data_IF_498568780855
#
_entry.id   IF_498568780855
#
_cell.length_a   1.000
_cell.length_b   1.000
_cell.length_c   1.000
_cell.angle_alpha   90.00
_cell.angle_beta   90.00
_cell.angle_gamma   90.00
#
_symmetry.space_group_name_H-M   'P 1'
#
loop_
_entity.id
_entity.type
_entity.pdbx_description
1 polymer ?
#
# COMPACT_ATOMS: atom_id res chain seq x y z
N UNK A 1 3.02 -25.47 -27.70
CA UNK A 1 1.72 -25.20 -26.62
C UNK A 1 1.97 -23.62 -26.77
N UNK A 2 0.69 -22.94 -26.62
CA UNK A 2 1.37 -21.31 -26.59
C UNK A 2 1.24 -20.94 -25.13
N UNK A 3 2.09 -20.20 -24.58
CA UNK A 3 2.54 -19.77 -23.21
C UNK A 3 0.81 -18.49 -23.21
N UNK A 4 0.13 -18.80 -21.55
CA UNK A 4 -1.02 -18.64 -21.74
C UNK A 4 -0.34 -17.14 -20.91
N UNK A 5 -1.09 -16.09 -21.29
CA UNK A 5 -0.90 -14.67 -20.92
C UNK A 5 -0.56 -14.30 -19.16
N UNK A 6 -0.93 -15.36 -18.45
CA UNK A 6 -0.58 -15.99 -17.11
C UNK A 6 1.23 -15.82 -17.19
N UNK A 7 1.42 -16.47 -18.45
CA UNK A 7 3.32 -17.36 -18.31
C UNK A 7 3.57 -16.18 -18.82
N UNK A 8 3.55 -15.29 -20.17
CA UNK A 8 4.22 -14.10 -20.30
C UNK A 8 3.85 -12.91 -19.06
N UNK A 9 2.78 -12.87 -18.48
CA UNK A 9 3.02 -11.90 -16.97
C UNK A 9 3.63 -12.41 -16.09
N UNK A 10 4.31 -13.87 -15.53
CA UNK A 10 5.49 -14.07 -14.99
C UNK A 10 6.60 -14.23 -15.07
N UNK A 11 7.10 -14.14 -16.78
CA UNK A 11 8.14 -13.95 -17.21
C UNK A 11 8.58 -12.36 -16.83
N UNK A 12 7.57 -11.65 -17.48
CA UNK A 12 7.64 -9.63 -17.46
C UNK A 12 8.11 -9.51 -15.70
N UNK A 13 7.31 -9.77 -15.06
CA UNK A 13 7.45 -9.59 -13.59
C UNK A 13 8.84 -9.97 -12.37
N UNK A 14 8.73 -11.55 -13.19
CA UNK A 14 10.15 -11.78 -12.37
C UNK A 14 11.44 -11.32 -13.38
N UNK A 15 11.39 -11.11 -14.45
CA UNK A 15 12.73 -10.48 -15.15
C UNK A 15 13.56 -9.97 -13.82
N UNK A 16 15.13 -9.87 -14.39
CA UNK A 16 15.40 -9.39 -12.91
C UNK A 16 15.68 -7.38 -13.09
N UNK A 17 15.66 -7.01 -14.26
CA UNK A 17 15.80 -5.68 -14.27
C UNK A 17 13.67 -5.17 -14.28
N UNK A 18 13.42 -5.97 -13.76
CA UNK A 18 11.57 -5.60 -13.70
C UNK A 18 11.46 -5.64 -12.02
N UNK A 19 12.64 -6.47 -11.03
CA UNK A 19 12.16 -6.67 -9.96
C UNK A 19 12.35 -5.43 -8.99
N UNK A 20 13.50 -4.00 -9.25
CA UNK A 20 12.89 -2.93 -8.78
C UNK A 20 11.60 -2.14 -9.16
N UNK A 21 11.14 -2.30 -10.13
CA UNK A 21 9.68 -1.47 -10.12
C UNK A 21 8.63 -2.13 -10.02
N UNK A 22 8.69 -3.45 -9.57
CA UNK A 22 7.84 -4.30 -9.15
C UNK A 22 7.64 -4.42 -7.74
N UNK A 23 8.83 -3.87 -7.10
CA UNK A 23 9.22 -3.40 -5.59
C UNK A 23 9.03 -2.38 -5.25
N UNK A 24 9.11 -1.21 -6.35
CA UNK A 24 8.12 -0.08 -5.99
C UNK A 24 6.82 -0.25 -5.68
N UNK A 25 6.26 -0.89 -6.88
CA UNK A 25 4.79 -0.74 -6.96
C UNK A 25 4.03 -1.54 -5.73
N UNK A 26 4.98 -2.58 -5.25
CA UNK A 26 4.28 -3.24 -3.64
C UNK A 26 4.49 -2.44 -2.60
N UNK A 27 5.32 -1.52 -2.57
CA UNK A 27 5.51 -0.57 -1.54
C UNK A 27 4.48 0.85 -1.56
N UNK A 28 4.18 1.18 -3.09
CA UNK A 28 3.48 1.85 -3.21
C UNK A 28 1.98 1.64 -2.87
N UNK A 29 1.37 0.75 -3.33
CA UNK A 29 0.10 0.03 -2.35
C UNK A 29 0.53 -0.39 -0.97
N UNK A 30 1.12 -0.70 -0.18
CA UNK A 30 1.70 -0.94 0.95
C UNK A 30 1.42 0.65 2.06
N UNK A 31 2.35 1.48 1.53
CA UNK A 31 1.72 3.00 2.00
C UNK A 31 0.92 3.48 1.71
N UNK A 32 -0.14 2.95 0.47
CA UNK A 32 -1.85 3.93 0.20
C UNK A 32 -2.46 3.53 1.46
N UNK A 33 -2.44 2.02 1.19
CA UNK A 33 -3.02 1.02 2.44
C UNK A 33 -3.11 1.72 3.50
N UNK A 34 -1.34 2.24 4.14
CA UNK A 34 -1.32 2.21 5.87
C UNK A 34 -1.72 3.64 5.93
N UNK A 35 -1.50 4.62 4.89
CA UNK A 35 -2.02 6.05 4.89
C UNK A 35 -3.97 5.87 5.02
N UNK A 36 -4.13 5.12 3.91
CA UNK A 36 -6.09 4.68 3.87
C UNK A 36 -6.29 4.35 5.97
N UNK A 37 -5.40 3.38 6.05
CA UNK A 37 -5.76 3.08 7.59
C UNK A 37 -5.63 3.56 8.24
N UNK A 38 -4.57 5.32 8.42
CA UNK A 38 -4.32 5.90 9.70
C UNK A 38 -5.51 6.89 9.16
N UNK A 39 -5.66 7.60 7.83
CA UNK A 39 -7.13 8.29 7.37
C UNK A 39 -8.40 8.07 8.56
N UNK A 40 -8.81 6.42 8.25
CA UNK A 40 -10.01 6.11 8.51
C UNK A 40 -10.12 5.94 10.23
N UNK A 41 -8.46 5.87 10.85
CA UNK A 41 -8.53 5.78 12.66
C UNK A 41 -8.69 7.35 13.01
N UNK A 42 -8.06 7.98 12.47
CA UNK A 42 -8.75 9.73 12.77
C UNK A 42 -9.93 9.90 12.31
N UNK A 43 -10.40 9.98 11.21
CA UNK A 43 -11.85 10.41 10.81
C UNK A 43 -12.57 9.68 11.76
N UNK A 44 -12.40 8.35 12.48
CA UNK A 44 -13.40 8.01 13.80
C UNK A 44 -13.19 8.79 14.32
N UNK A 45 -11.88 8.91 15.27
CA UNK A 45 -11.70 10.30 16.64
C UNK A 45 -12.30 11.62 15.91
N UNK A 46 -12.22 11.85 14.85
CA UNK A 46 -12.99 13.44 14.36
C UNK A 46 -14.47 13.09 14.84
N UNK A 47 -15.13 11.82 14.30
CA UNK A 47 -16.88 11.69 14.42
C UNK A 47 -16.68 11.65 16.01
N UNK A 48 -16.14 11.16 17.10
CA UNK A 48 -16.12 10.63 18.02
C UNK A 48 -16.10 12.42 18.94
N UNK A 49 -15.30 13.20 18.41
CA UNK A 49 -15.12 14.60 18.83
C UNK A 49 -13.77 14.36 19.78
N UNK A 50 -13.04 13.49 19.25
CA UNK A 50 -11.20 13.01 20.03
C UNK A 50 -10.38 13.81 19.22
N UNK A 51 -10.29 14.50 18.40
CA UNK A 51 -9.34 15.46 17.17
C UNK A 51 -8.12 15.50 18.44
N UNK A 52 -8.01 15.84 19.60
CA UNK A 52 -7.21 16.16 20.46
C UNK A 52 -6.33 15.18 20.84
N UNK A 53 -6.67 13.96 20.78
CA UNK A 53 -6.26 12.64 20.49
C UNK A 53 -5.31 12.21 19.69
N UNK A 54 -5.39 12.50 18.23
CA UNK A 54 -4.74 12.01 17.13
C UNK A 54 -2.98 12.54 17.06
N UNK A 55 -2.92 13.93 17.70
CA UNK A 55 -0.91 14.06 17.81
C UNK A 55 -0.54 12.76 18.58
N UNK A 56 -1.09 12.70 19.74
CA UNK A 56 -0.73 11.67 20.58
C UNK A 56 -0.86 10.21 20.03
N UNK A 57 -1.86 9.69 19.08
CA UNK A 57 -1.50 8.58 18.37
C UNK A 57 -1.12 8.50 17.53
N UNK A 58 -0.53 9.75 16.65
CA UNK A 58 0.66 9.84 15.70
C UNK A 58 2.16 9.65 16.08
N UNK A 59 2.45 9.96 17.18
CA UNK A 59 3.83 10.23 17.93
C UNK A 59 4.30 9.93 19.07
N UNK A 60 3.52 8.80 18.65
CA UNK A 60 3.57 7.73 20.61
C UNK A 60 4.57 6.65 19.31
#
# INVERSE_FOLDING_TARGET
>A
MEASGAQYFLEIVTRPDNIPIVAMLILVIFFTWLGMRQAFKNDKLIDDGKEDEIPDQMWK
#
